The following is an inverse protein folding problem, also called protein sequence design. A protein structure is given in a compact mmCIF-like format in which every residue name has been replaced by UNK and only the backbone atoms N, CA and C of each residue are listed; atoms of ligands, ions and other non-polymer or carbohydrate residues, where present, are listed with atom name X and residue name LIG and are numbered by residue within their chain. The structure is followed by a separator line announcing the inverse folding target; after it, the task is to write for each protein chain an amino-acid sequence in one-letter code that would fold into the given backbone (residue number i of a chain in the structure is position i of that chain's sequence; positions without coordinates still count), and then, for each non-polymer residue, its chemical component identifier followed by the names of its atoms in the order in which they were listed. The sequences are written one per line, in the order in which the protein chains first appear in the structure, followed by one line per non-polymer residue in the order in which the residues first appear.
data_IF_779450341402
#
_entry.id   IF_779450341402
#
_cell.length_a   1.000
_cell.length_b   1.000
_cell.length_c   1.000
_cell.angle_alpha   90.00
_cell.angle_beta   90.00
_cell.angle_gamma   90.00
#
_symmetry.space_group_name_H-M   'P 1'
#
loop_
_entity.id
_entity.type
_entity.pdbx_description
1 polymer ?
#
# COMPACT_ATOMS: atom_id res chain seq x y z
N UNK A 1 -13.29 17.96 -7.61
CA UNK A 1 -12.37 17.24 -8.31
C UNK A 1 -11.25 15.99 -7.18
N UNK A 2 -11.05 14.90 -7.40
CA UNK A 2 -10.20 14.15 -6.76
C UNK A 2 -9.05 14.01 -6.98
N UNK A 3 -8.26 14.20 -5.68
CA UNK A 3 -6.66 14.42 -6.52
C UNK A 3 -5.65 13.63 -5.39
N UNK A 4 -6.46 12.03 -5.65
CA UNK A 4 -5.99 10.90 -5.18
C UNK A 4 -5.43 9.44 -5.92
N UNK A 5 -4.18 9.67 -5.70
CA UNK A 5 -3.51 8.10 -6.20
C UNK A 5 -3.45 7.11 -5.06
N UNK A 6 -4.26 6.11 -6.18
CA UNK A 6 -3.95 4.85 -5.41
C UNK A 6 -3.12 3.85 -5.96
N UNK A 7 -2.06 3.21 -5.45
CA UNK A 7 -0.70 2.52 -5.59
C UNK A 7 -0.89 0.98 -5.34
N UNK A 8 -1.29 0.29 -6.38
CA UNK A 8 -1.52 -1.16 -6.11
C UNK A 8 -0.11 -1.76 -6.09
N UNK A 9 0.08 -1.85 -5.06
CA UNK A 9 1.43 -2.67 -4.88
C UNK A 9 1.83 -4.24 -4.90
N UNK A 10 2.21 -4.90 -5.88
CA UNK A 10 2.18 -6.22 -6.16
C UNK A 10 3.29 -7.26 -6.46
N UNK A 11 4.29 -5.89 -6.63
CA UNK A 11 6.16 -6.55 -6.93
C UNK A 11 7.05 -6.65 -5.17
N UNK A 12 6.87 -7.78 -4.97
CA UNK A 12 7.77 -8.07 -3.42
C UNK A 12 9.20 -7.79 -3.53
N UNK A 13 9.59 -7.36 -4.17
CA UNK A 13 11.27 -6.85 -4.43
C UNK A 13 11.50 -5.90 -3.44
N UNK A 14 12.59 -5.73 -2.35
CA UNK A 14 12.08 -4.68 -1.08
C UNK A 14 13.29 -3.30 -1.96
N UNK A 15 13.94 -3.23 -3.18
CA UNK A 15 14.54 -2.20 -3.93
C UNK A 15 13.68 -1.44 -4.25
N UNK A 16 12.26 -2.40 -5.14
CA UNK A 16 11.32 -1.96 -5.36
C UNK A 16 10.50 -0.59 -4.91
N UNK A 17 10.15 -1.89 -3.66
CA UNK A 17 9.42 -0.96 -2.80
C UNK A 17 10.48 0.40 -2.06
N UNK A 18 11.44 0.47 -2.28
CA UNK A 18 12.40 1.36 -1.08
C UNK A 18 12.36 2.75 -2.42
N UNK A 19 12.96 2.22 -3.73
CA UNK A 19 13.28 3.19 -4.34
C UNK A 19 12.13 3.25 -5.53
N UNK A 20 10.83 3.06 -5.53
CA UNK A 20 9.80 3.67 -5.87
C UNK A 20 8.13 3.62 -4.92
N UNK A 21 8.07 2.54 -4.41
CA UNK A 21 6.59 3.18 -4.04
C UNK A 21 6.99 4.02 -3.00
N UNK A 22 7.98 3.21 -1.71
CA UNK A 22 8.06 4.31 -0.86
C UNK A 22 8.91 5.89 -1.28
N UNK A 23 9.43 5.86 -1.81
CA UNK A 23 10.20 7.10 -2.62
C UNK A 23 9.19 7.73 -3.19
N UNK A 24 8.42 7.42 -4.21
CA UNK A 24 7.31 8.60 -4.31
C UNK A 24 6.02 8.40 -3.94
N UNK A 25 5.64 7.78 -2.87
CA UNK A 25 4.47 8.14 -2.19
C UNK A 25 4.84 9.04 -1.18
N UNK A 26 5.88 9.06 -0.28
CA UNK A 26 6.83 9.90 0.27
C UNK A 26 6.72 11.47 0.02
N UNK A 27 7.70 11.22 -1.05
CA UNK A 27 7.58 12.60 -1.69
C UNK A 27 5.91 13.60 -2.42
N UNK A 28 5.56 12.57 -3.35
CA UNK A 28 4.24 13.01 -3.21
C UNK A 28 3.42 13.35 -2.18
N UNK A 29 3.38 12.79 -1.00
CA UNK A 29 2.65 13.38 0.19
C UNK A 29 3.14 14.25 0.44
N UNK A 30 4.40 14.37 0.95
CA UNK A 30 5.53 15.51 1.30
C UNK A 30 5.39 16.95 0.70
N UNK A 31 5.03 17.09 -0.99
CA UNK A 31 5.34 18.51 -1.74
C UNK A 31 3.71 18.37 -1.86
N UNK A 32 2.67 17.78 -1.69
CA UNK A 32 1.81 17.58 -2.00
C UNK A 32 1.21 17.73 -3.68
N UNK A 33 1.92 16.97 -4.22
CA UNK A 33 1.67 16.32 -5.32
C UNK A 33 -0.07 15.91 -5.60
N UNK A 34 0.00 15.06 -4.63
CA UNK A 34 -1.43 14.40 -4.27
C UNK A 34 -2.03 14.70 -2.80
N UNK A 35 -3.34 14.70 -2.65
CA UNK A 35 -3.98 15.44 -1.95
C UNK A 35 -3.86 13.82 -0.68
N UNK A 36 -4.15 13.26 -1.50
CA UNK A 36 -4.23 11.66 -0.99
C UNK A 36 -3.46 11.08 -1.41
N UNK A 37 -3.05 9.93 -0.56
CA UNK A 37 -1.86 8.67 -1.23
C UNK A 37 -2.38 7.55 -0.65
N UNK A 38 -2.91 6.58 -1.31
CA UNK A 38 -3.31 5.08 -0.44
C UNK A 38 -2.31 4.42 -1.27
N UNK A 39 -1.75 3.04 -0.80
CA UNK A 39 -0.83 2.26 -1.29
C UNK A 39 -2.19 0.37 -0.94
N UNK A 40 -2.13 0.09 -1.64
CA UNK A 40 -2.95 -1.38 -1.64
C UNK A 40 -2.08 -2.25 -1.94
N UNK A 41 -1.60 -3.24 -0.68
CA UNK A 41 -0.97 -4.66 -0.69
C UNK A 41 -1.31 -5.61 -0.85
N UNK A 42 -1.11 -6.31 -1.96
CA UNK A 42 -2.00 -7.00 -2.65
C UNK A 42 -0.43 -8.36 -2.81
N UNK A 43 -1.58 -9.43 -2.71
CA UNK A 43 -0.39 -10.69 -3.35
C UNK A 43 0.75 -11.22 -1.89
N UNK A 44 1.89 -11.61 -2.68
CA UNK A 44 3.09 -11.65 -2.04
C UNK A 44 3.41 -10.45 -1.69
N UNK A 45 3.20 -9.13 -1.84
CA UNK A 45 3.66 -7.76 -1.02
C UNK A 45 3.30 -8.10 0.38
N UNK A 46 2.29 -8.88 0.71
CA UNK A 46 1.81 -9.26 2.32
C UNK A 46 2.82 -9.47 2.76
N UNK A 47 3.50 -10.36 2.43
CA UNK A 47 4.12 -11.44 3.05
C UNK A 47 5.79 -10.63 3.15
N UNK A 48 5.92 -9.69 2.23
CA UNK A 48 7.37 -9.23 2.36
C UNK A 48 7.28 -7.90 2.97
N UNK A 49 5.99 -7.45 3.40
CA UNK A 49 5.47 -6.45 4.67
C UNK A 49 5.98 -6.96 5.97
N UNK A 50 5.54 -8.07 6.25
CA UNK A 50 5.26 -9.17 7.23
C UNK A 50 6.65 -9.65 7.37
N UNK A 51 8.09 -9.67 6.63
CA UNK A 51 8.86 -10.58 6.57
C UNK A 51 9.87 -9.27 6.92
N UNK A 52 10.23 -8.33 6.45
CA UNK A 52 11.12 -7.42 6.10
C UNK A 52 11.06 -6.46 6.72
N UNK A 53 12.34 -6.11 7.28
CA UNK A 53 12.47 -5.20 8.64
C UNK A 53 12.57 -3.74 7.94
N UNK A 54 12.95 -3.30 6.34
CA UNK A 54 13.44 -2.51 5.95
C UNK A 54 11.78 -1.71 5.61
N UNK A 55 11.05 -3.13 4.40
CA UNK A 55 9.69 -2.37 4.40
C UNK A 55 8.68 -2.06 5.81
N UNK A 56 8.84 -2.59 6.61
CA UNK A 56 7.97 -2.15 7.62
C UNK A 56 8.68 -0.58 8.24
N UNK A 57 10.25 -0.64 8.33
CA UNK A 57 10.08 0.91 8.61
C UNK A 57 9.52 1.30 7.63
N UNK A 58 9.78 1.74 6.60
CA UNK A 58 9.22 2.45 5.51
C UNK A 58 8.05 2.60 5.68
N UNK A 59 7.12 1.43 5.76
CA UNK A 59 5.64 1.72 6.23
C UNK A 59 5.37 2.45 7.33
N UNK A 60 6.44 2.38 8.26
CA UNK A 60 5.76 3.05 9.68
C UNK A 60 5.93 4.79 9.40
N UNK A 61 7.17 5.29 8.32
CA UNK A 61 7.36 6.86 8.06
C UNK A 61 6.20 6.69 7.20
N UNK A 62 5.75 6.15 5.99
CA UNK A 62 4.67 6.62 5.04
C UNK A 62 3.22 6.98 5.83
N UNK A 63 2.96 5.77 6.82
CA UNK A 63 2.06 6.15 7.69
C UNK A 63 2.02 7.31 8.68
N UNK A 64 2.87 7.58 9.36
CA UNK A 64 3.49 8.92 10.31
C UNK A 64 2.86 10.63 9.25
N UNK A 65 3.39 10.04 8.10
CA UNK A 65 3.23 11.42 7.01
C UNK A 65 1.60 11.35 6.50
N UNK A 66 0.82 10.15 6.75
CA UNK A 66 -0.18 10.43 6.29
C UNK A 66 -0.60 10.05 5.22
N UNK A 67 0.02 9.39 4.53
CA UNK A 67 0.11 7.59 3.29
C UNK A 67 -0.94 6.38 4.04
N UNK A 68 -2.24 6.43 3.40
CA UNK A 68 -2.73 5.48 3.77
C UNK A 68 -2.43 3.95 3.14
N UNK A 69 -2.67 2.73 4.04
CA UNK A 69 -1.92 1.81 3.55
C UNK A 69 -2.72 0.31 4.41
N UNK A 70 -3.36 -0.05 3.00
CA UNK A 70 -4.14 -1.01 3.40
C UNK A 70 -4.01 -2.57 3.02
N UNK A 71 -3.78 -3.72 3.17
CA UNK A 71 -3.69 -4.93 2.81
C UNK A 71 -5.03 -5.61 2.20
N UNK A 72 -4.77 -6.52 1.26
CA UNK A 72 -5.63 -7.31 0.76
C UNK A 72 -5.81 -8.34 1.72
N UNK A 73 -7.28 -8.22 2.36
CA UNK A 73 -7.64 -9.71 3.40
C UNK A 73 -7.43 -11.49 2.97
N UNK A 74 -7.87 -11.16 1.71
CA UNK A 74 -7.53 -12.82 0.91
C UNK A 74 -6.03 -13.24 0.80
N UNK A 75 -5.77 -12.64 0.59
CA UNK A 75 -4.46 -12.71 0.36
C UNK A 75 -3.30 -12.45 1.81
N UNK A 76 -3.46 -11.89 2.72
CA UNK A 76 -2.74 -11.26 4.19
C UNK A 76 -3.35 -12.72 5.05
N UNK A 77 -4.62 -13.40 4.72
CA UNK A 77 -5.41 -14.69 5.08
C UNK A 77 -4.45 -16.18 5.04
N UNK A 78 -4.24 -16.00 3.53
CA UNK A 78 -3.66 -17.46 2.53
C UNK A 78 -2.43 -17.26 2.98
N UNK A 79 -2.02 -16.09 2.92
CA UNK A 79 -0.91 -16.15 4.02
C UNK A 79 -0.20 -16.16 5.13
N UNK A 80 -0.93 -16.39 5.89
CA UNK A 80 -0.80 -16.27 7.27
C UNK A 80 -0.41 -15.11 7.89
N UNK A 81 -0.08 -13.68 7.45
CA UNK A 81 0.16 -12.65 7.83
C UNK A 81 -0.87 -11.54 8.79
N UNK A 82 -1.83 -12.03 8.55
CA UNK A 82 -2.77 -10.95 8.72
C UNK A 82 -2.90 -9.99 9.81
N UNK A 83 -2.40 -10.88 11.09
CA UNK A 83 -2.20 -10.27 12.16
C UNK A 83 -1.04 -9.56 12.53
N UNK A 84 0.10 -9.97 11.89
CA UNK A 84 1.16 -9.34 11.89
C UNK A 84 1.13 -8.11 11.29
N UNK A 85 0.39 -7.96 9.99
CA UNK A 85 -0.29 -6.02 9.60
C UNK A 85 -0.41 -5.39 9.97
N UNK A 86 -1.68 -6.50 10.98
CA UNK A 86 -2.35 -5.30 12.00
C UNK A 86 -1.63 -4.58 12.74
N UNK A 87 -0.51 -5.23 13.29
CA UNK A 87 0.05 -4.97 14.54
C UNK A 87 0.80 -3.43 13.91
N UNK A 88 1.26 -3.50 12.42
CA UNK A 88 1.91 -2.29 12.04
C UNK A 88 1.36 -1.45 11.65
N UNK A 89 -0.40 -1.61 11.98
CA UNK A 89 -1.45 -0.53 11.52
C UNK A 89 -1.86 -0.15 10.26
N UNK A 90 -1.60 -1.62 9.23
CA UNK A 90 -2.17 -1.92 8.08
C UNK A 90 -3.44 -2.11 8.38
N UNK A 91 -4.37 -1.10 7.23
CA UNK A 91 -5.79 -2.00 7.86
C UNK A 91 -5.97 -2.94 6.58
N UNK A 92 -6.62 -3.75 7.51
CA UNK A 92 -6.86 -5.06 6.43
C UNK A 92 -8.50 -5.04 6.13
N UNK A 93 -8.18 -5.25 4.94
CA UNK A 93 -10.03 -5.61 4.11
C UNK A 93 -10.44 -6.28 2.90
N UNK A 94 -11.25 -6.89 2.08
CA UNK A 94 -11.20 -7.23 1.44
C UNK A 94 -11.05 -6.24 0.12
N UNK A 95 -10.09 -6.46 -0.98
CA UNK A 95 -10.53 -5.28 -1.90
C UNK A 95 -10.90 -5.48 -3.16
N UNK A 96 -11.38 -6.60 -3.49
CA UNK A 96 -11.78 -7.14 -5.21
C UNK A 96 -13.03 -6.40 -5.05
N UNK A 97 -13.97 -5.91 -4.35
CA UNK A 97 -14.60 -4.26 -4.69
C UNK A 97 -14.30 -3.63 -4.86
N UNK A 98 -13.65 -3.21 -3.56
CA UNK A 98 -12.89 -1.98 -3.99
C UNK A 98 -12.47 -1.45 -4.95
N UNK A 99 -11.30 -2.14 -5.69
CA UNK A 99 -10.56 -2.64 -7.01
C UNK A 99 -11.58 -1.99 -7.85
N UNK A 100 -12.74 -2.68 -8.07
CA UNK A 100 -13.29 -2.86 -8.92
C UNK A 100 -13.99 -1.74 -9.19
N UNK A 101 -14.44 -0.32 -8.20
CA UNK A 101 -14.94 0.35 -8.50
C UNK A 101 -13.82 1.38 -8.58
N UNK A 102 -12.92 1.44 -8.22
CA UNK A 102 -11.80 1.98 -8.24
C UNK A 102 -11.74 2.05 -10.31
N UNK A 103 -11.51 1.01 -11.02
CA UNK A 103 -11.27 1.13 -12.47
C UNK A 103 -12.65 1.65 -12.91
N UNK A 104 -13.76 0.98 -12.38
CA UNK A 104 -15.07 1.40 -13.06
C UNK A 104 -15.40 3.29 -13.03
N UNK A 105 -14.52 3.83 -11.66
CA UNK A 105 -14.53 5.29 -11.68
C UNK A 105 -13.54 5.97 -12.21
N UNK A 106 -13.06 5.70 -12.68
CA UNK A 106 -12.03 5.34 -13.94
C UNK A 106 -10.92 6.39 -12.53
N UNK A 107 -10.59 6.31 -11.92
CA UNK A 107 -9.52 7.09 -10.63
C UNK A 107 -8.09 6.09 -10.64
N UNK A 108 -7.49 7.25 -10.62
CA UNK A 108 -6.16 7.16 -10.52
C UNK A 108 -5.26 6.46 -10.16
N UNK A 109 -5.03 5.57 -10.98
CA UNK A 109 -4.46 3.75 -9.88
C UNK A 109 -2.70 3.43 -10.77
N UNK A 110 -2.23 3.66 -10.26
CA UNK A 110 -0.68 3.43 -10.76
C UNK A 110 -0.19 1.99 -10.17
N UNK A 111 0.09 0.83 -10.82
CA UNK A 111 0.10 -0.49 -10.21
C UNK A 111 1.56 -0.92 -10.57
N UNK A 112 2.31 -1.16 -9.52
CA UNK A 112 3.67 -1.96 -9.54
C UNK A 112 3.94 -3.54 -9.03
#
# INVERSE_FOLDING_TARGET
MENELVILWTNADEMTFDKMVNMYARNSTLEHWWEKVTIIIWGRTALLAAESELVQEGIKQLLHIGVNISACKACSDQLGVTKKLEEFGIEIKYWGEGLTEILKENKKLLTI
#
